data_IF_930448000049
#
_entry.id   IF_930448000049
#
_cell.length_a   1.000
_cell.length_b   1.000
_cell.length_c   1.000
_cell.angle_alpha   90.00
_cell.angle_beta   90.00
_cell.angle_gamma   90.00
#
_symmetry.space_group_name_H-M   'P 1'
#
loop_
_entity.id
_entity.type
_entity.pdbx_description
1 polymer ?
2 polymer ?
3 polymer ?
4 non-polymer ?
5 water ?
#
loop_
_entity_poly.entity_id
_entity_poly.type
_entity_poly.pdbx_seq_one_letter_code
_entity_poly.pdbx_strand_id
2 'polydeoxyribonucleotide' '(DT)(DT)(DG)(DG)(DT)(DT)(DA)(DA)(DT)(DA)(DA)(DT)(DA)(DT)(DC)(DT)(DT)(DA)(DA)(DT)(DT)' ?
3 'polydeoxyribonucleotide' '(DA)(DA)(DT)(DT)(DA)(DA)(DG)(DA)(DT)(DA)(DT)(DT)(DA)(DT)(DT)(DA)(DA)(DC)(DC)(DA)(DA)' ?
#
# COMPACT_ATOMS: atom_id res chain seq x y z
N UNK A 2 3.58 17.39 0.93
CA UNK A 2 4.90 17.95 1.08
C UNK A 2 5.12 18.57 2.44
N UNK A 3 4.29 18.19 3.41
CA UNK A 3 4.42 18.74 4.74
C UNK A 3 5.21 17.82 5.64
N UNK A 4 6.34 18.30 6.13
CA UNK A 4 7.15 17.50 7.02
C UNK A 4 7.47 18.30 8.26
N UNK A 5 7.28 17.71 9.44
CA UNK A 5 7.65 18.40 10.66
C UNK A 5 8.84 17.71 11.29
N UNK A 6 9.73 18.48 11.90
CA UNK A 6 10.94 17.92 12.48
C UNK A 6 11.03 18.15 13.98
N UNK A 7 11.24 17.09 14.74
CA UNK A 7 11.40 17.23 16.19
C UNK A 7 12.83 16.95 16.56
N UNK A 8 13.62 17.99 16.72
CA UNK A 8 15.00 17.83 17.12
C UNK A 8 15.33 18.84 18.20
N UNK A 9 16.01 18.40 19.25
CA UNK A 9 16.40 19.33 20.30
C UNK A 9 17.70 20.06 20.02
N UNK A 10 18.54 19.59 19.09
CA UNK A 10 19.68 20.38 18.62
C UNK A 10 19.18 21.50 17.73
N UNK A 11 19.42 22.75 18.15
CA UNK A 11 18.97 23.89 17.35
C UNK A 11 19.66 23.89 16.00
N UNK A 12 21.00 23.75 16.00
CA UNK A 12 21.77 23.69 14.77
C UNK A 12 21.19 22.67 13.81
N UNK A 13 21.13 21.40 14.24
CA UNK A 13 20.55 20.35 13.40
C UNK A 13 19.16 20.74 12.94
N UNK A 14 18.32 21.18 13.87
CA UNK A 14 16.96 21.59 13.53
C UNK A 14 16.96 22.68 12.45
N UNK A 15 17.72 23.76 12.67
CA UNK A 15 17.90 24.79 11.65
C UNK A 15 18.33 24.14 10.33
N UNK A 16 19.45 23.42 10.38
CA UNK A 16 19.99 22.72 9.21
C UNK A 16 18.91 21.95 8.47
N UNK A 17 18.27 21.00 9.18
CA UNK A 17 17.30 20.08 8.56
C UNK A 17 16.21 20.85 7.83
N UNK A 18 15.65 21.89 8.47
CA UNK A 18 14.57 22.65 7.85
C UNK A 18 15.02 23.30 6.54
N UNK A 19 16.19 23.96 6.56
CA UNK A 19 16.70 24.63 5.37
C UNK A 19 16.88 23.65 4.19
N UNK A 20 17.27 22.42 4.49
CA UNK A 20 17.43 21.43 3.45
C UNK A 20 16.08 21.04 2.87
N UNK A 21 15.11 20.78 3.74
CA UNK A 21 13.80 20.39 3.29
C UNK A 21 13.15 21.47 2.45
N UNK A 22 13.28 22.72 2.91
CA UNK A 22 12.69 23.83 2.18
C UNK A 22 13.35 23.94 0.81
N UNK A 23 14.65 23.76 0.77
CA UNK A 23 15.36 23.83 -0.50
C UNK A 23 14.80 22.79 -1.44
N UNK A 24 14.56 21.58 -0.93
CA UNK A 24 14.04 20.52 -1.76
C UNK A 24 12.69 20.90 -2.33
N UNK A 25 11.85 21.52 -1.50
CA UNK A 25 10.53 21.91 -1.95
C UNK A 25 9.40 21.66 -0.98
N UNK A 26 9.75 21.31 0.26
CA UNK A 26 8.80 20.76 1.20
C UNK A 26 8.28 21.80 2.16
N UNK A 27 6.97 21.83 2.39
CA UNK A 27 6.44 22.74 3.38
C UNK A 27 6.85 22.12 4.70
N UNK A 28 7.36 22.92 5.63
CA UNK A 28 7.88 22.34 6.86
C UNK A 28 7.56 23.09 8.14
N UNK A 29 7.43 22.37 9.25
CA UNK A 29 7.21 23.01 10.53
C UNK A 29 8.29 22.47 11.44
N UNK A 30 8.46 23.07 12.62
CA UNK A 30 9.56 22.64 13.48
C UNK A 30 9.24 22.64 14.96
N UNK A 31 9.78 21.68 15.68
CA UNK A 31 9.60 21.61 17.13
C UNK A 31 10.83 21.03 17.77
N UNK A 32 11.12 21.50 18.98
CA UNK A 32 12.26 21.00 19.75
C UNK A 32 11.84 19.98 20.78
N UNK A 33 10.53 19.75 20.89
CA UNK A 33 10.00 18.81 21.85
C UNK A 33 8.77 18.14 21.30
N UNK A 34 8.41 16.98 21.85
CA UNK A 34 7.24 16.27 21.38
C UNK A 34 5.98 17.04 21.72
N UNK A 35 5.92 17.60 22.93
CA UNK A 35 4.73 18.32 23.36
C UNK A 35 4.20 19.18 22.25
N UNK A 36 5.05 20.06 21.72
CA UNK A 36 4.62 20.93 20.63
C UNK A 36 4.33 20.12 19.37
N UNK A 37 5.13 19.11 19.10
CA UNK A 37 4.95 18.33 17.89
C UNK A 37 3.58 17.70 17.80
N UNK A 38 3.14 17.05 18.88
CA UNK A 38 1.86 16.39 18.86
C UNK A 38 0.77 17.41 18.59
N UNK A 39 1.02 18.65 18.97
CA UNK A 39 0.07 19.70 18.71
C UNK A 39 -0.10 19.92 17.22
N UNK A 40 1.00 20.03 16.49
CA UNK A 40 0.90 20.31 15.06
C UNK A 40 0.15 19.23 14.32
N UNK A 41 0.47 17.97 14.59
CA UNK A 41 -0.18 16.88 13.88
C UNK A 41 -1.67 16.95 14.11
N UNK A 42 -2.07 17.47 15.26
CA UNK A 42 -3.48 17.62 15.56
C UNK A 42 -4.13 18.64 14.65
N UNK A 43 -3.45 19.76 14.43
CA UNK A 43 -4.03 20.82 13.59
C UNK A 43 -4.10 20.39 12.13
N UNK A 44 -2.96 20.08 11.51
CA UNK A 44 -2.96 19.69 10.10
C UNK A 44 -2.15 18.42 9.90
N UNK A 45 -2.41 17.75 8.77
CA UNK A 45 -1.71 16.50 8.48
C UNK A 45 -0.32 16.72 7.91
N UNK A 46 0.63 15.91 8.36
CA UNK A 46 1.98 16.01 7.82
C UNK A 46 2.35 14.69 7.17
N UNK A 47 2.69 14.74 5.88
CA UNK A 47 2.99 13.51 5.15
C UNK A 47 4.09 12.69 5.81
N UNK A 48 4.97 13.34 6.56
CA UNK A 48 6.07 12.63 7.21
C UNK A 48 6.56 13.36 8.45
N UNK A 49 7.09 12.60 9.41
CA UNK A 49 7.61 13.21 10.61
C UNK A 49 9.03 12.73 10.87
N UNK A 50 9.97 13.66 11.01
CA UNK A 50 11.34 13.29 11.33
C UNK A 50 11.62 13.68 12.76
N UNK A 51 11.90 12.70 13.61
CA UNK A 51 12.12 12.98 15.02
C UNK A 51 13.33 12.25 15.55
N UNK A 52 13.92 12.80 16.61
CA UNK A 52 15.08 12.17 17.22
C UNK A 52 14.66 11.08 18.20
N UNK A 53 15.39 9.97 18.20
CA UNK A 53 15.09 8.91 19.15
C UNK A 53 15.45 9.39 20.54
N UNK A 54 16.62 9.99 20.68
CA UNK A 54 17.04 10.52 21.97
C UNK A 54 16.47 11.92 22.16
N UNK A 56 14.32 14.88 25.10
CA UNK A 56 14.25 15.26 26.51
C UNK A 56 13.44 14.27 27.35
N UNK A 57 12.23 13.96 26.91
CA UNK A 57 11.38 13.04 27.65
C UNK A 57 11.82 11.59 27.46
N UNK A 58 12.56 11.33 26.40
CA UNK A 58 13.03 9.98 26.14
C UNK A 58 11.92 8.95 26.01
N UNK A 59 10.87 9.29 25.28
CA UNK A 59 9.78 8.36 25.05
C UNK A 59 9.57 8.14 23.57
N UNK A 60 10.67 8.02 22.82
CA UNK A 60 10.56 7.88 21.38
C UNK A 60 9.71 6.71 20.96
N UNK A 61 9.89 5.58 21.62
CA UNK A 61 9.09 4.41 21.30
C UNK A 61 7.63 4.80 21.42
N UNK A 62 7.29 5.49 22.49
CA UNK A 62 5.91 5.93 22.67
C UNK A 62 5.58 7.01 21.66
N UNK A 63 6.56 7.82 21.31
CA UNK A 63 6.32 8.88 20.35
C UNK A 63 5.79 8.30 19.06
N UNK A 64 6.47 7.29 18.53
CA UNK A 64 6.06 6.71 17.28
C UNK A 64 4.62 6.27 17.40
N UNK A 65 4.30 5.60 18.49
CA UNK A 65 2.95 5.12 18.70
C UNK A 65 1.96 6.26 18.67
N UNK A 66 2.24 7.31 19.44
CA UNK A 66 1.27 8.40 19.53
C UNK A 66 1.04 9.07 18.17
N UNK A 67 2.10 9.26 17.37
CA UNK A 67 1.92 9.80 16.02
C UNK A 67 1.04 8.89 15.18
N UNK A 68 1.37 7.60 15.13
CA UNK A 68 0.57 6.65 14.35
C UNK A 68 -0.89 6.64 14.81
N UNK A 69 -1.14 6.87 16.10
CA UNK A 69 -2.51 6.92 16.61
C UNK A 69 -3.20 8.21 16.18
N UNK A 70 -2.64 9.36 16.57
CA UNK A 70 -3.26 10.64 16.30
C UNK A 70 -3.40 10.91 14.80
N UNK A 71 -2.38 10.53 14.02
CA UNK A 71 -2.29 10.91 12.61
C UNK A 71 -1.83 9.67 11.85
N UNK A 72 -2.78 8.79 11.51
CA UNK A 72 -2.38 7.45 11.07
C UNK A 72 -1.75 7.43 9.70
N UNK A 73 -2.06 8.41 8.86
CA UNK A 73 -1.60 8.37 7.49
C UNK A 73 -0.16 8.86 7.33
N UNK A 74 0.46 9.29 8.42
CA UNK A 74 1.80 9.87 8.34
C UNK A 74 2.94 8.89 8.50
N UNK A 75 4.09 9.22 7.93
CA UNK A 75 5.25 8.37 8.04
C UNK A 75 6.17 8.87 9.14
N UNK A 76 6.69 7.95 9.93
CA UNK A 76 7.59 8.33 11.00
C UNK A 76 9.01 7.90 10.69
N UNK A 77 9.93 8.85 10.65
CA UNK A 77 11.33 8.52 10.42
C UNK A 77 12.12 8.91 11.65
N UNK A 78 12.92 7.98 12.15
CA UNK A 78 13.65 8.25 13.38
C UNK A 78 15.15 8.47 13.14
N UNK A 79 15.66 9.58 13.66
CA UNK A 79 17.08 9.86 13.53
C UNK A 79 17.76 9.68 14.87
N UNK A 80 18.86 8.94 14.90
CA UNK A 80 19.57 8.70 16.14
C UNK A 80 21.06 8.58 15.93
N UNK A 81 21.83 9.18 16.83
CA UNK A 81 23.28 9.05 16.75
C UNK A 81 23.76 7.68 17.21
N UNK A 82 22.96 6.97 18.01
CA UNK A 82 23.26 5.60 18.38
C UNK A 82 22.77 4.70 17.23
N UNK A 83 23.71 4.18 16.45
CA UNK A 83 23.39 3.48 15.21
C UNK A 83 23.45 1.96 15.32
N UNK A 84 23.64 1.43 16.54
CA UNK A 84 23.75 -0.01 16.73
C UNK A 84 22.48 -0.71 16.25
N UNK A 85 22.62 -2.00 15.90
CA UNK A 85 21.45 -2.77 15.47
C UNK A 85 20.34 -2.69 16.49
N UNK A 86 20.68 -2.78 17.77
CA UNK A 86 19.67 -2.78 18.82
C UNK A 86 18.79 -1.54 18.73
N UNK A 87 19.39 -0.37 18.52
CA UNK A 87 18.60 0.84 18.41
C UNK A 87 17.87 0.92 17.08
N UNK A 88 18.47 0.41 16.00
CA UNK A 88 17.78 0.38 14.72
C UNK A 88 16.56 -0.53 14.82
N UNK A 89 16.82 -1.80 15.17
CA UNK A 89 15.75 -2.80 15.30
C UNK A 89 14.65 -2.33 16.26
N UNK A 90 15.03 -1.68 17.37
CA UNK A 90 13.99 -1.32 18.33
C UNK A 90 13.13 -0.16 17.85
N UNK A 91 13.69 0.71 17.01
CA UNK A 91 12.92 1.82 16.46
C UNK A 91 11.94 1.32 15.41
N UNK A 92 12.41 0.47 14.50
CA UNK A 92 11.53 -0.12 13.51
C UNK A 92 10.44 -0.94 14.19
N UNK A 93 10.82 -1.75 15.18
CA UNK A 93 9.82 -2.60 15.83
C UNK A 93 8.77 -1.78 16.58
N UNK A 94 9.13 -0.57 17.02
CA UNK A 94 8.16 0.28 17.70
C UNK A 94 7.17 0.92 16.73
N UNK A 95 7.31 0.68 15.43
CA UNK A 95 6.41 1.26 14.44
C UNK A 95 7.05 2.21 13.46
N UNK A 96 8.30 2.62 13.66
CA UNK A 96 8.92 3.60 12.76
C UNK A 96 8.98 3.04 11.35
N UNK A 97 8.70 3.89 10.37
CA UNK A 97 8.70 3.45 8.99
C UNK A 97 10.12 3.42 8.45
N UNK A 98 11.02 4.19 9.05
CA UNK A 98 12.41 4.15 8.63
C UNK A 98 13.31 4.69 9.73
N UNK A 99 14.56 4.22 9.76
CA UNK A 99 15.51 4.69 10.76
C UNK A 99 16.73 5.25 10.07
N UNK A 100 17.01 6.53 10.32
CA UNK A 100 18.16 7.17 9.69
C UNK A 100 19.25 7.41 10.70
N UNK A 101 20.49 7.56 10.22
CA UNK A 101 21.60 7.72 11.14
C UNK A 101 22.25 9.08 11.11
N UNK A 102 22.44 9.67 12.28
CA UNK A 102 23.13 10.94 12.37
C UNK A 102 24.53 10.73 12.97
N UNK A 103 25.56 11.50 12.52
CA UNK A 103 25.57 12.66 11.61
C UNK A 103 24.87 12.38 10.29
N UNK A 104 23.99 13.31 9.92
CA UNK A 104 23.04 13.04 8.87
C UNK A 104 23.69 13.27 7.52
N UNK A 105 23.52 12.30 6.62
CA UNK A 105 23.81 12.51 5.21
C UNK A 105 22.56 13.08 4.56
N UNK A 106 22.57 14.36 4.19
CA UNK A 106 21.33 14.93 3.70
C UNK A 106 21.01 14.54 2.26
N UNK A 107 22.01 14.11 1.47
CA UNK A 107 21.73 13.55 0.16
C UNK A 107 20.97 12.23 0.28
N UNK A 108 21.35 11.40 1.24
CA UNK A 108 20.64 10.14 1.41
C UNK A 108 19.28 10.39 2.05
N UNK A 109 19.24 11.26 3.04
CA UNK A 109 17.99 11.53 3.73
C UNK A 109 16.93 12.00 2.76
N UNK A 110 17.26 12.99 1.94
CA UNK A 110 16.30 13.52 1.01
C UNK A 110 15.82 12.44 0.07
N UNK A 111 16.72 11.54 -0.32
CA UNK A 111 16.32 10.44 -1.19
C UNK A 111 15.37 9.47 -0.50
N UNK A 112 15.58 9.21 0.78
CA UNK A 112 14.70 8.30 1.51
C UNK A 112 13.33 8.92 1.74
N UNK A 113 13.31 10.20 2.11
CA UNK A 113 12.04 10.88 2.32
C UNK A 113 11.26 10.84 1.03
N UNK A 114 11.94 11.14 -0.08
CA UNK A 114 11.28 11.08 -1.36
C UNK A 114 10.65 9.72 -1.56
N UNK A 115 11.47 8.67 -1.48
CA UNK A 115 10.95 7.32 -1.66
C UNK A 115 9.82 7.02 -0.68
N UNK A 116 9.90 7.58 0.53
CA UNK A 116 8.89 7.28 1.52
C UNK A 116 7.57 7.97 1.20
N UNK A 117 7.61 9.09 0.47
CA UNK A 117 6.41 9.78 0.02
C UNK A 117 6.11 9.55 -1.47
N UNK A 118 6.77 8.60 -2.12
CA UNK A 118 6.43 8.28 -3.50
C UNK A 118 5.06 7.58 -3.61
N UNK A 119 4.18 8.16 -4.42
CA UNK A 119 2.84 7.62 -4.65
C UNK A 119 2.77 6.98 -6.02
N UNK A 120 2.17 5.79 -6.10
CA UNK A 120 1.94 5.18 -7.40
C UNK A 120 0.93 5.98 -8.18
N UNK A 121 1.13 6.05 -9.50
CA UNK A 121 0.12 6.62 -10.36
C UNK A 121 -1.20 5.88 -10.21
N UNK A 122 -2.30 6.62 -10.21
CA UNK A 122 -3.61 6.01 -10.01
C UNK A 122 -4.50 6.10 -11.23
N UNK A 123 -5.54 5.28 -11.26
CA UNK A 123 -6.48 5.32 -12.37
C UNK A 123 -7.71 6.09 -11.93
N UNK A 124 -7.58 6.85 -10.84
CA UNK A 124 -8.72 7.57 -10.31
C UNK A 124 -9.09 8.80 -11.13
N UNK A 125 -10.39 9.06 -11.23
CA UNK A 125 -10.88 10.23 -11.99
C UNK A 125 -11.65 11.12 -11.02
N UNK A 126 -11.16 12.34 -10.81
CA UNK A 126 -11.83 13.34 -9.99
C UNK A 126 -12.26 14.49 -10.92
N UNK A 127 -13.57 14.68 -11.04
CA UNK A 127 -14.16 15.76 -11.85
C UNK A 127 -15.10 16.55 -10.96
N UNK A 128 -14.69 17.74 -10.54
CA UNK A 128 -15.46 18.62 -9.64
C UNK A 128 -15.68 17.87 -8.33
N UNK A 129 -16.91 17.77 -7.82
CA UNK A 129 -17.19 17.08 -6.56
C UNK A 129 -17.42 15.59 -6.72
N UNK A 130 -17.04 15.01 -7.86
CA UNK A 130 -17.23 13.60 -8.16
C UNK A 130 -15.88 12.91 -8.33
N UNK A 131 -15.74 11.75 -7.69
CA UNK A 131 -14.60 10.87 -7.87
C UNK A 131 -15.10 9.51 -8.37
N UNK A 132 -14.40 8.96 -9.36
CA UNK A 132 -14.73 7.64 -9.87
C UNK A 132 -13.50 6.78 -9.75
N UNK A 133 -13.50 5.82 -8.83
CA UNK A 133 -12.33 4.97 -8.61
C UNK A 133 -12.54 3.57 -9.16
N UNK A 134 -11.95 3.28 -10.32
CA UNK A 134 -12.08 1.96 -10.93
C UNK A 134 -11.44 0.88 -10.10
N UNK A 135 -10.30 1.18 -9.50
CA UNK A 135 -9.58 0.19 -8.72
C UNK A 135 -10.42 -0.35 -7.58
N UNK A 136 -11.22 0.50 -6.97
CA UNK A 136 -12.08 0.07 -5.87
C UNK A 136 -13.53 0.00 -6.33
N UNK A 137 -13.77 0.17 -7.62
CA UNK A 137 -15.15 0.17 -8.14
C UNK A 137 -16.01 1.06 -7.27
N UNK A 138 -15.59 2.29 -7.08
CA UNK A 138 -16.35 3.20 -6.24
C UNK A 138 -16.63 4.55 -6.88
N UNK A 139 -17.83 5.04 -6.69
CA UNK A 139 -18.21 6.36 -7.19
C UNK A 139 -18.75 7.14 -6.01
N UNK A 140 -18.27 8.36 -5.82
CA UNK A 140 -18.88 9.22 -4.80
C UNK A 140 -18.98 10.63 -5.39
N UNK A 141 -20.12 11.26 -5.16
CA UNK A 141 -20.29 12.68 -5.44
C UNK A 141 -20.70 13.39 -4.16
N UNK A 142 -20.05 14.54 -3.90
CA UNK A 142 -20.36 15.37 -2.74
C UNK A 142 -20.18 14.57 -1.43
N UNK A 143 -19.28 13.59 -1.46
CA UNK A 143 -18.91 12.82 -0.30
C UNK A 143 -19.79 11.63 0.02
N UNK A 144 -20.72 11.31 -0.88
CA UNK A 144 -21.63 10.20 -0.67
C UNK A 144 -21.42 9.13 -1.74
N UNK A 145 -21.36 7.87 -1.32
CA UNK A 145 -21.12 6.78 -2.26
C UNK A 145 -22.31 6.55 -3.18
N UNK A 146 -22.02 6.19 -4.43
CA UNK A 146 -23.08 5.90 -5.37
C UNK A 146 -23.06 4.43 -5.70
N UNK A 147 -24.20 3.77 -5.59
CA UNK A 147 -24.25 2.33 -5.82
C UNK A 147 -24.32 1.99 -7.30
N UNK A 148 -23.20 2.14 -8.00
CA UNK A 148 -23.16 1.77 -9.41
C UNK A 148 -22.03 0.78 -9.59
N UNK A 149 -22.30 -0.34 -10.24
CA UNK A 149 -21.28 -1.36 -10.39
C UNK A 149 -21.43 -2.16 -11.66
N UNK A 150 -20.57 -3.14 -11.84
CA UNK A 150 -20.66 -3.99 -13.02
C UNK A 150 -20.48 -3.25 -14.31
N UNK A 151 -21.04 -3.78 -15.38
CA UNK A 151 -20.91 -3.15 -16.69
C UNK A 151 -21.41 -1.71 -16.73
N UNK A 152 -22.49 -1.32 -16.04
CA UNK A 152 -22.81 0.12 -15.98
C UNK A 152 -21.65 0.95 -15.46
N UNK A 153 -20.95 0.42 -14.44
CA UNK A 153 -19.76 1.10 -13.93
C UNK A 153 -18.70 1.25 -15.01
N UNK A 154 -18.42 0.18 -15.76
CA UNK A 154 -17.42 0.28 -16.82
C UNK A 154 -17.85 1.25 -17.90
N UNK A 155 -19.15 1.30 -18.21
CA UNK A 155 -19.61 2.19 -19.25
C UNK A 155 -19.39 3.64 -18.83
N UNK A 156 -19.71 3.96 -17.58
CA UNK A 156 -19.52 5.32 -17.11
C UNK A 156 -18.04 5.70 -17.12
N UNK A 157 -17.20 4.85 -16.52
CA UNK A 157 -15.77 5.14 -16.49
C UNK A 157 -15.22 5.30 -17.90
N UNK A 158 -15.55 4.40 -18.80
CA UNK A 158 -15.09 4.55 -20.18
C UNK A 158 -15.42 5.94 -20.69
N UNK A 159 -16.68 6.34 -20.57
CA UNK A 159 -17.09 7.63 -21.09
C UNK A 159 -16.32 8.76 -20.42
N UNK A 160 -16.13 8.64 -19.12
CA UNK A 160 -15.42 9.67 -18.39
C UNK A 160 -14.02 9.81 -18.94
N UNK A 161 -13.38 8.69 -19.25
CA UNK A 161 -12.02 8.72 -19.79
C UNK A 161 -11.99 9.33 -21.18
N UNK A 162 -13.10 9.27 -21.89
CA UNK A 162 -13.18 9.86 -23.21
C UNK A 162 -14.17 11.01 -23.20
N UNK A 163 -14.11 11.83 -22.17
CA UNK A 163 -15.04 12.95 -22.03
C UNK A 163 -14.93 13.94 -23.17
N UNK A 164 -15.99 14.67 -23.43
CA UNK A 164 -16.00 15.66 -24.52
C UNK A 164 -15.80 14.96 -25.85
N UNK A 165 -16.08 13.67 -25.89
CA UNK A 165 -15.94 12.92 -27.12
C UNK A 165 -17.11 11.98 -27.24
N UNK A 166 -17.64 11.81 -28.45
CA UNK A 166 -18.81 10.97 -28.63
C UNK A 166 -18.44 9.51 -28.82
N UNK A 167 -18.89 8.67 -27.91
CA UNK A 167 -18.63 7.23 -28.04
C UNK A 167 -19.91 6.55 -28.54
N UNK A 168 -19.72 5.48 -29.31
CA UNK A 168 -20.78 4.77 -30.01
C UNK A 168 -21.03 3.39 -29.40
N UNK A 169 -22.24 2.90 -29.55
CA UNK A 169 -22.60 1.62 -28.96
C UNK A 169 -21.58 0.57 -29.28
N UNK A 170 -21.20 0.49 -30.55
CA UNK A 170 -20.24 -0.52 -30.98
C UNK A 170 -18.95 -0.35 -30.20
N UNK A 171 -18.51 0.89 -30.07
CA UNK A 171 -17.26 1.15 -29.37
C UNK A 171 -17.34 0.68 -27.93
N UNK A 172 -18.40 1.07 -27.23
CA UNK A 172 -18.54 0.68 -25.83
C UNK A 172 -18.58 -0.83 -25.71
N UNK A 173 -19.29 -1.48 -26.61
CA UNK A 173 -19.42 -2.93 -26.57
C UNK A 173 -18.07 -3.61 -26.73
N UNK A 174 -17.32 -3.19 -27.73
CA UNK A 174 -16.02 -3.80 -27.97
C UNK A 174 -15.10 -3.51 -26.80
N UNK A 175 -15.17 -2.30 -26.27
CA UNK A 175 -14.31 -1.93 -25.16
C UNK A 175 -14.65 -2.62 -23.86
N UNK A 176 -15.93 -2.87 -23.62
CA UNK A 176 -16.35 -3.43 -22.33
C UNK A 176 -16.89 -4.85 -22.40
N UNK A 177 -17.39 -5.27 -23.55
CA UNK A 177 -18.00 -6.60 -23.65
C UNK A 177 -17.20 -7.59 -24.46
N UNK A 178 -16.84 -8.72 -23.86
CA UNK A 178 -16.15 -9.76 -24.60
C UNK A 178 -17.17 -10.39 -25.53
N UNK A 179 -16.71 -10.94 -26.65
CA UNK A 179 -17.65 -11.47 -27.63
C UNK A 179 -18.73 -10.44 -27.86
N UNK A 180 -18.34 -9.22 -28.24
CA UNK A 180 -19.33 -8.15 -28.40
C UNK A 180 -20.34 -8.48 -29.49
N UNK A 181 -20.01 -9.41 -30.38
CA UNK A 181 -20.91 -9.75 -31.47
C UNK A 181 -21.91 -10.81 -31.07
N UNK A 182 -21.90 -11.21 -29.80
CA UNK A 182 -22.80 -12.24 -29.34
C UNK A 182 -23.82 -11.71 -28.34
N UNK A 183 -23.91 -10.38 -28.22
CA UNK A 183 -24.81 -9.81 -27.23
C UNK A 183 -25.79 -8.83 -27.85
N UNK A 184 -26.85 -8.50 -27.11
CA UNK A 184 -27.83 -7.55 -27.62
C UNK A 184 -27.39 -6.13 -27.29
N UNK A 185 -27.27 -5.30 -28.33
CA UNK A 185 -26.84 -3.91 -28.12
C UNK A 185 -27.71 -3.19 -27.09
N UNK A 186 -28.90 -3.71 -26.82
CA UNK A 186 -29.80 -3.08 -25.86
C UNK A 186 -29.10 -2.93 -24.51
N UNK A 187 -28.09 -3.76 -24.27
CA UNK A 187 -27.37 -3.70 -23.01
C UNK A 187 -26.86 -2.29 -22.73
N UNK A 188 -26.36 -1.63 -23.77
CA UNK A 188 -25.86 -0.27 -23.60
C UNK A 188 -26.95 0.65 -23.10
N UNK A 189 -28.11 0.61 -23.74
CA UNK A 189 -29.22 1.47 -23.33
C UNK A 189 -29.62 1.16 -21.91
N UNK A 190 -29.70 -0.11 -21.58
CA UNK A 190 -30.07 -0.50 -20.22
C UNK A 190 -29.02 0.00 -19.23
N UNK A 191 -27.75 -0.13 -19.59
CA UNK A 191 -26.68 0.32 -18.71
C UNK A 191 -26.73 1.83 -18.51
N UNK A 192 -27.00 2.57 -19.59
CA UNK A 192 -27.08 4.02 -19.48
C UNK A 192 -28.21 4.40 -18.55
N UNK A 193 -29.35 3.74 -18.69
CA UNK A 193 -30.48 4.01 -17.83
C UNK A 193 -30.06 3.79 -16.39
N UNK A 194 -29.38 2.68 -16.14
CA UNK A 194 -28.90 2.41 -14.80
C UNK A 194 -28.07 3.57 -14.28
N UNK A 195 -27.18 4.07 -15.12
CA UNK A 195 -26.31 5.15 -14.67
C UNK A 195 -27.14 6.40 -14.36
N UNK A 196 -27.98 6.82 -15.30
CA UNK A 196 -28.88 7.93 -15.04
C UNK A 196 -29.71 7.66 -13.79
N UNK A 197 -30.26 6.46 -13.70
CA UNK A 197 -31.08 6.11 -12.55
C UNK A 197 -30.31 6.28 -11.26
N UNK A 198 -29.15 5.64 -11.17
CA UNK A 198 -28.38 5.68 -9.93
C UNK A 198 -27.87 7.08 -9.58
N UNK A 199 -27.42 7.83 -10.57
CA UNK A 199 -26.84 9.14 -10.26
C UNK A 199 -27.60 10.31 -10.88
N UNK A 200 -27.55 10.45 -12.19
CA UNK A 200 -28.17 11.61 -12.83
C UNK A 200 -29.48 12.00 -12.15
N UNK A 201 -30.33 11.00 -11.87
CA UNK A 201 -31.68 11.24 -11.37
C UNK A 201 -31.66 11.68 -9.91
N UNK A 202 -31.23 10.78 -9.02
CA UNK A 202 -31.23 11.10 -7.59
C UNK A 202 -30.29 12.26 -7.26
N UNK A 203 -29.13 12.33 -7.91
CA UNK A 203 -28.13 13.35 -7.60
C UNK A 203 -28.23 14.60 -8.48
N UNK A 204 -29.33 14.76 -9.22
CA UNK A 204 -29.67 15.98 -9.97
C UNK A 204 -28.48 16.55 -10.74
N UNK A 205 -27.93 15.72 -11.63
CA UNK A 205 -26.85 16.11 -12.51
C UNK A 205 -27.14 15.53 -13.90
N UNK A 206 -26.37 15.99 -14.89
CA UNK A 206 -26.49 15.50 -16.27
C UNK A 206 -25.13 14.93 -16.67
N UNK A 207 -24.91 13.66 -16.34
CA UNK A 207 -23.57 13.11 -16.56
C UNK A 207 -23.40 12.56 -17.97
N UNK A 208 -24.39 11.82 -18.46
CA UNK A 208 -24.35 11.21 -19.80
C UNK A 208 -25.29 11.98 -20.71
N UNK A 209 -24.80 12.31 -21.91
CA UNK A 209 -25.62 12.89 -22.97
C UNK A 209 -25.56 12.01 -24.22
N UNK A 210 -26.74 11.79 -24.79
CA UNK A 210 -26.96 11.02 -26.01
C UNK A 210 -26.88 11.94 -27.21
N UNK A 211 -26.12 11.56 -28.23
CA UNK A 211 -26.10 12.33 -29.47
C UNK A 211 -26.66 11.43 -30.56
N UNK A 212 -27.89 11.74 -31.00
CA UNK A 212 -28.61 10.96 -31.99
C UNK A 212 -27.69 10.45 -33.10
N UNK A 213 -27.85 9.17 -33.43
CA UNK A 213 -27.15 8.51 -34.53
C UNK A 213 -25.63 8.57 -34.39
N UNK A 214 -25.11 9.00 -33.25
CA UNK A 214 -23.67 9.04 -33.06
C UNK A 214 -23.25 8.39 -31.74
N UNK A 215 -23.94 8.69 -30.65
CA UNK A 215 -23.63 8.00 -29.41
C UNK A 215 -23.79 8.77 -28.12
N UNK A 216 -23.06 8.36 -27.10
CA UNK A 216 -23.17 9.03 -25.81
C UNK A 216 -21.89 9.77 -25.51
N UNK A 217 -21.95 10.73 -24.61
CA UNK A 217 -20.77 11.49 -24.24
C UNK A 217 -20.86 12.03 -22.83
N UNK A 218 -19.87 11.72 -22.01
CA UNK A 218 -19.86 12.25 -20.65
C UNK A 218 -19.86 13.75 -20.76
N UNK A 219 -20.75 14.42 -20.04
CA UNK A 219 -20.86 15.87 -20.19
C UNK A 219 -21.01 16.59 -18.87
N UNK A 220 -20.63 15.95 -17.78
CA UNK A 220 -20.73 16.58 -16.48
C UNK A 220 -19.69 17.69 -16.41
N UNK A 221 -20.11 18.97 -16.40
CA UNK A 221 -19.15 20.09 -16.43
C UNK A 221 -18.39 20.22 -15.11
N UNK B 2 2.24 -13.06 3.47
CA UNK B 2 3.13 -12.24 2.67
C UNK B 2 4.06 -13.07 1.82
N UNK B 3 4.17 -12.70 0.54
CA UNK B 3 5.05 -13.42 -0.36
C UNK B 3 6.22 -12.56 -0.73
N UNK B 4 7.42 -13.12 -0.67
CA UNK B 4 8.61 -12.36 -1.00
C UNK B 4 9.37 -12.99 -2.14
N UNK B 5 9.68 -12.21 -3.17
CA UNK B 5 10.48 -12.73 -4.27
C UNK B 5 11.91 -12.33 -4.06
N UNK B 6 12.80 -13.31 -3.96
CA UNK B 6 14.21 -13.04 -3.77
C UNK B 6 14.90 -13.22 -5.11
N UNK B 7 15.61 -12.18 -5.57
CA UNK B 7 16.39 -12.25 -6.79
C UNK B 7 17.85 -12.06 -6.43
N UNK B 8 18.65 -13.12 -6.57
CA UNK B 8 20.06 -13.05 -6.21
C UNK B 8 20.88 -14.10 -6.94
N UNK B 9 21.97 -13.67 -7.57
CA UNK B 9 22.82 -14.59 -8.32
C UNK B 9 23.60 -15.57 -7.43
N UNK B 10 24.19 -15.06 -6.36
CA UNK B 10 24.93 -15.92 -5.43
C UNK B 10 24.00 -17.01 -4.94
N UNK B 11 24.29 -18.24 -5.30
CA UNK B 11 23.37 -19.33 -4.95
C UNK B 11 23.36 -19.54 -3.44
N UNK B 12 24.51 -19.43 -2.80
CA UNK B 12 24.56 -19.66 -1.36
C UNK B 12 23.77 -18.61 -0.61
N UNK B 13 23.97 -17.32 -0.94
CA UNK B 13 23.24 -16.26 -0.25
C UNK B 13 21.75 -16.38 -0.48
N UNK B 14 21.36 -16.66 -1.74
CA UNK B 14 19.97 -16.84 -2.09
C UNK B 14 19.28 -17.82 -1.15
N UNK B 15 19.91 -18.97 -0.91
CA UNK B 15 19.31 -19.97 -0.03
C UNK B 15 19.31 -19.49 1.43
N UNK B 16 20.36 -18.79 1.86
CA UNK B 16 20.39 -18.27 3.22
C UNK B 16 19.25 -17.29 3.47
N UNK B 17 18.99 -16.42 2.48
CA UNK B 17 17.92 -15.43 2.59
C UNK B 17 16.57 -16.13 2.61
N UNK B 18 16.36 -17.05 1.65
CA UNK B 18 15.15 -17.87 1.60
C UNK B 18 14.91 -18.61 2.92
N UNK B 19 15.97 -19.11 3.55
CA UNK B 19 15.79 -19.85 4.79
C UNK B 19 15.41 -18.91 5.94
N UNK B 20 15.99 -17.71 5.98
CA UNK B 20 15.67 -16.78 7.06
C UNK B 20 14.24 -16.27 6.95
N UNK B 21 13.80 -16.02 5.71
CA UNK B 21 12.42 -15.57 5.45
C UNK B 21 11.40 -16.68 5.74
N UNK B 22 11.65 -17.91 5.26
CA UNK B 22 10.77 -19.03 5.57
C UNK B 22 10.62 -19.23 7.08
N UNK B 23 11.75 -19.33 7.80
CA UNK B 23 11.75 -19.35 9.27
C UNK B 23 10.83 -18.29 9.86
N UNK B 24 10.90 -17.06 9.33
CA UNK B 24 10.03 -16.02 9.87
C UNK B 24 8.54 -16.33 9.65
N UNK B 25 8.21 -16.99 8.55
CA UNK B 25 6.83 -17.29 8.25
C UNK B 25 6.34 -16.78 6.91
N UNK B 26 7.26 -16.30 6.07
CA UNK B 26 6.88 -15.75 4.77
C UNK B 26 6.82 -16.82 3.70
N UNK B 27 5.96 -16.63 2.70
CA UNK B 27 5.93 -17.54 1.58
C UNK B 27 6.98 -17.00 0.65
N UNK B 28 7.84 -17.85 0.11
CA UNK B 28 8.95 -17.33 -0.69
C UNK B 28 9.32 -18.01 -1.99
N UNK B 29 9.56 -17.21 -3.03
CA UNK B 29 10.03 -17.73 -4.29
C UNK B 29 11.44 -17.18 -4.54
N UNK B 30 12.25 -17.96 -5.23
CA UNK B 30 13.66 -17.68 -5.39
C UNK B 30 13.99 -17.56 -6.86
N UNK B 31 14.89 -16.64 -7.20
CA UNK B 31 15.30 -16.46 -8.58
C UNK B 31 16.76 -16.05 -8.62
N UNK B 32 17.42 -16.28 -9.75
CA UNK B 32 18.84 -15.95 -9.87
C UNK B 32 19.16 -15.13 -11.11
N UNK B 33 18.14 -14.48 -11.66
CA UNK B 33 18.34 -13.62 -12.83
C UNK B 33 17.12 -12.74 -13.03
N UNK B 34 17.31 -11.63 -13.72
CA UNK B 34 16.22 -10.70 -13.95
C UNK B 34 15.07 -11.40 -14.63
N UNK B 35 15.39 -12.14 -15.69
CA UNK B 35 14.36 -12.84 -16.44
C UNK B 35 13.51 -13.67 -15.51
N UNK B 36 14.14 -14.63 -14.84
CA UNK B 36 13.39 -15.51 -13.95
C UNK B 36 12.57 -14.69 -12.96
N UNK B 37 13.17 -13.64 -12.41
CA UNK B 37 12.44 -12.79 -11.51
C UNK B 37 11.20 -12.23 -12.16
N UNK B 38 11.36 -11.64 -13.34
CA UNK B 38 10.23 -11.04 -14.03
C UNK B 38 9.18 -12.09 -14.31
N UNK B 39 9.62 -13.30 -14.63
CA UNK B 39 8.69 -14.38 -14.85
C UNK B 39 7.76 -14.50 -13.65
N UNK B 40 8.35 -14.67 -12.47
CA UNK B 40 7.55 -14.76 -11.25
C UNK B 40 6.67 -13.54 -11.08
N UNK B 41 7.22 -12.34 -11.33
CA UNK B 41 6.45 -11.11 -11.19
C UNK B 41 5.17 -11.17 -12.03
N UNK B 42 5.21 -11.90 -13.15
CA UNK B 42 4.04 -12.01 -14.00
C UNK B 42 3.00 -13.02 -13.53
N UNK B 43 3.43 -14.11 -12.89
CA UNK B 43 2.49 -15.15 -12.51
C UNK B 43 1.95 -14.95 -11.10
N UNK B 44 2.76 -14.48 -10.15
CA UNK B 44 2.36 -14.37 -8.75
C UNK B 44 2.45 -12.93 -8.27
N UNK B 45 1.64 -12.58 -7.26
CA UNK B 45 1.70 -11.26 -6.65
C UNK B 45 2.61 -11.34 -5.42
N UNK B 46 3.63 -10.51 -5.38
CA UNK B 46 4.54 -10.51 -4.26
C UNK B 46 4.40 -9.23 -3.47
N UNK B 47 4.32 -9.35 -2.15
CA UNK B 47 4.21 -8.18 -1.30
C UNK B 47 5.53 -7.42 -1.30
N UNK B 48 6.62 -8.13 -1.52
CA UNK B 48 7.93 -7.49 -1.54
C UNK B 48 8.96 -8.25 -2.36
N UNK B 49 9.71 -7.53 -3.18
CA UNK B 49 10.80 -8.15 -3.92
C UNK B 49 12.14 -7.68 -3.32
N UNK B 50 13.04 -8.64 -3.09
CA UNK B 50 14.38 -8.37 -2.58
C UNK B 50 15.35 -8.76 -3.68
N UNK B 51 16.03 -7.77 -4.27
CA UNK B 51 16.83 -8.02 -5.47
C UNK B 51 18.23 -7.41 -5.33
N UNK B 52 19.23 -8.13 -5.82
CA UNK B 52 20.59 -7.60 -5.81
C UNK B 52 20.72 -6.51 -6.85
N UNK B 53 21.38 -5.41 -6.49
CA UNK B 53 21.59 -4.33 -7.42
C UNK B 53 22.57 -4.73 -8.50
N UNK B 54 23.35 -5.78 -8.24
CA UNK B 54 24.35 -6.21 -9.21
C UNK B 54 24.14 -7.64 -9.67
N UNK B 55 23.09 -7.88 -10.44
CA UNK B 55 22.86 -9.20 -10.99
C UNK B 55 23.78 -9.40 -12.17
N UNK B 56 24.03 -10.66 -12.55
CA UNK B 56 24.96 -10.93 -13.64
C UNK B 56 24.55 -10.12 -14.86
N UNK B 57 23.26 -9.94 -15.06
CA UNK B 57 22.76 -9.17 -16.18
C UNK B 57 21.47 -8.44 -15.84
N UNK B 58 21.29 -7.24 -16.39
CA UNK B 58 20.09 -6.47 -16.12
C UNK B 58 20.31 -5.31 -15.18
N UNK B 59 20.18 -4.09 -15.68
CA UNK B 59 20.36 -2.91 -14.85
C UNK B 59 19.42 -2.96 -13.66
N UNK B 60 19.93 -2.66 -12.49
CA UNK B 60 19.10 -2.66 -11.31
C UNK B 60 17.96 -1.68 -11.48
N UNK B 61 18.27 -0.49 -11.97
CA UNK B 61 17.23 0.49 -12.20
C UNK B 61 16.15 -0.10 -13.09
N UNK B 62 16.57 -0.87 -14.09
CA UNK B 62 15.62 -1.51 -14.98
C UNK B 62 14.69 -2.44 -14.22
N UNK B 63 15.27 -3.26 -13.36
CA UNK B 63 14.46 -4.22 -12.62
C UNK B 63 13.44 -3.49 -11.76
N UNK B 64 13.87 -2.42 -11.11
CA UNK B 64 12.96 -1.71 -10.23
C UNK B 64 11.79 -1.18 -11.03
N UNK B 65 12.08 -0.58 -12.17
CA UNK B 65 11.03 -0.01 -12.99
C UNK B 65 10.06 -1.10 -13.41
N UNK B 66 10.61 -2.23 -13.83
CA UNK B 66 9.77 -3.33 -14.28
C UNK B 66 8.78 -3.75 -13.20
N UNK B 67 9.27 -4.07 -12.02
CA UNK B 67 8.41 -4.52 -10.94
C UNK B 67 7.43 -3.44 -10.53
N UNK B 68 7.93 -2.23 -10.38
CA UNK B 68 7.08 -1.15 -9.92
C UNK B 68 5.93 -0.88 -10.89
N UNK B 69 6.22 -0.95 -12.18
CA UNK B 69 5.17 -0.74 -13.18
C UNK B 69 4.24 -1.94 -13.24
N UNK B 70 4.80 -3.14 -13.27
CA UNK B 70 3.98 -4.34 -13.32
C UNK B 70 3.12 -4.45 -12.09
N UNK B 71 3.71 -4.24 -10.92
CA UNK B 71 2.96 -4.29 -9.68
C UNK B 71 3.29 -3.09 -8.82
N UNK B 72 2.56 -2.00 -9.02
CA UNK B 72 2.86 -0.77 -8.29
C UNK B 72 2.85 -0.93 -6.78
N UNK B 73 2.09 -1.88 -6.25
CA UNK B 73 1.98 -1.99 -4.81
C UNK B 73 3.02 -2.92 -4.21
N UNK B 74 3.77 -3.64 -5.04
CA UNK B 74 4.86 -4.47 -4.58
C UNK B 74 5.98 -3.60 -4.05
N UNK B 75 6.42 -3.86 -2.82
CA UNK B 75 7.54 -3.13 -2.24
C UNK B 75 8.83 -3.66 -2.84
N UNK B 76 9.78 -2.75 -3.13
CA UNK B 76 11.07 -3.14 -3.71
C UNK B 76 12.19 -2.81 -2.74
N UNK B 77 13.03 -3.81 -2.44
CA UNK B 77 14.16 -3.63 -1.54
C UNK B 77 15.44 -4.10 -2.21
N UNK B 78 16.42 -3.20 -2.33
CA UNK B 78 17.64 -3.47 -3.07
C UNK B 78 18.75 -3.83 -2.10
N UNK B 79 19.49 -4.89 -2.41
CA UNK B 79 20.65 -5.30 -1.61
C UNK B 79 21.91 -5.18 -2.45
N UNK B 80 22.96 -4.63 -1.85
CA UNK B 80 24.18 -4.32 -2.61
C UNK B 80 25.35 -4.30 -1.64
N UNK B 81 26.44 -4.98 -2.01
CA UNK B 81 27.68 -4.84 -1.26
C UNK B 81 28.33 -3.49 -1.52
N UNK B 82 28.25 -2.96 -2.75
CA UNK B 82 28.57 -1.56 -2.97
C UNK B 82 27.40 -0.70 -2.46
N UNK B 83 27.56 -0.12 -1.26
CA UNK B 83 26.54 0.66 -0.60
C UNK B 83 27.01 2.08 -0.33
N UNK B 84 27.75 2.66 -1.27
CA UNK B 84 28.08 4.08 -1.17
C UNK B 84 26.81 4.92 -1.37
N UNK B 85 26.90 6.21 -1.09
CA UNK B 85 25.71 7.06 -1.16
C UNK B 85 25.13 7.14 -2.56
N UNK B 86 25.99 7.25 -3.56
CA UNK B 86 25.52 7.38 -4.92
C UNK B 86 24.67 6.17 -5.29
N UNK B 87 25.14 4.99 -4.95
CA UNK B 87 24.40 3.78 -5.27
C UNK B 87 23.05 3.75 -4.58
N UNK B 88 23.03 4.03 -3.28
CA UNK B 88 21.78 3.99 -2.54
C UNK B 88 20.79 4.98 -3.11
N UNK B 89 21.25 6.20 -3.32
CA UNK B 89 20.36 7.23 -3.83
C UNK B 89 19.83 6.86 -5.20
N UNK B 90 20.70 6.30 -6.03
CA UNK B 90 20.27 5.89 -7.36
C UNK B 90 19.16 4.86 -7.28
N UNK B 91 19.34 3.86 -6.43
CA UNK B 91 18.33 2.83 -6.30
C UNK B 91 17.02 3.41 -5.81
N UNK B 92 17.10 4.27 -4.80
CA UNK B 92 15.89 4.86 -4.24
C UNK B 92 15.18 5.66 -5.30
N UNK B 93 15.93 6.46 -6.05
CA UNK B 93 15.33 7.28 -7.10
C UNK B 93 14.83 6.43 -8.25
N UNK B 94 15.42 5.25 -8.43
CA UNK B 94 14.96 4.35 -9.47
C UNK B 94 13.61 3.75 -9.10
N UNK B 95 13.22 3.90 -7.84
CA UNK B 95 11.91 3.41 -7.42
C UNK B 95 11.93 2.44 -6.26
N UNK B 96 13.11 2.18 -5.72
CA UNK B 96 13.23 1.25 -4.60
C UNK B 96 12.69 1.89 -3.35
N UNK B 97 11.98 1.10 -2.52
CA UNK B 97 11.53 1.61 -1.24
C UNK B 97 12.60 1.45 -0.14
N UNK B 98 13.63 0.62 -0.34
CA UNK B 98 14.69 0.53 0.64
C UNK B 98 15.96 -0.04 0.01
N UNK B 99 17.07 0.23 0.67
CA UNK B 99 18.41 -0.16 0.21
C UNK B 99 19.18 -0.62 1.44
N UNK B 100 19.73 -1.82 1.37
CA UNK B 100 20.41 -2.42 2.51
C UNK B 100 21.76 -2.95 2.03
N UNK B 101 22.78 -2.83 2.88
CA UNK B 101 24.14 -3.24 2.50
C UNK B 101 24.37 -4.73 2.74
N UNK B 102 25.04 -5.37 1.75
CA UNK B 102 25.65 -6.69 1.88
C UNK B 102 27.08 -6.54 2.41
N UNK B 103 27.53 -7.36 3.38
CA UNK B 103 26.91 -8.55 3.97
C UNK B 103 25.70 -8.23 4.84
N UNK B 104 24.60 -8.97 4.71
CA UNK B 104 23.36 -8.59 5.35
C UNK B 104 23.38 -8.95 6.82
N UNK B 105 22.85 -8.05 7.64
CA UNK B 105 22.51 -8.36 9.03
C UNK B 105 21.06 -8.81 9.02
N UNK B 106 20.83 -10.12 9.08
CA UNK B 106 19.47 -10.65 8.95
C UNK B 106 18.55 -10.22 10.08
N UNK B 107 19.08 -9.77 11.21
CA UNK B 107 18.22 -9.23 12.26
C UNK B 107 17.58 -7.92 11.81
N UNK B 108 18.40 -7.02 11.27
CA UNK B 108 17.95 -5.72 10.76
C UNK B 108 17.22 -5.87 9.43
N UNK B 109 17.62 -6.83 8.60
CA UNK B 109 16.88 -7.11 7.37
C UNK B 109 15.42 -7.41 7.68
N UNK B 110 15.19 -8.35 8.60
CA UNK B 110 13.84 -8.77 8.93
C UNK B 110 13.07 -7.65 9.61
N UNK B 111 13.74 -6.89 10.49
CA UNK B 111 13.08 -5.73 11.10
C UNK B 111 12.63 -4.73 10.05
N UNK B 112 13.40 -4.57 8.97
CA UNK B 112 13.08 -3.59 7.94
C UNK B 112 12.03 -4.11 6.97
N UNK B 113 12.18 -5.35 6.53
CA UNK B 113 11.12 -6.02 5.78
C UNK B 113 9.80 -5.91 6.53
N UNK B 114 9.80 -6.24 7.82
CA UNK B 114 8.58 -6.17 8.59
C UNK B 114 8.02 -4.76 8.65
N UNK B 115 8.89 -3.74 8.73
CA UNK B 115 8.42 -2.37 8.72
C UNK B 115 7.83 -1.98 7.36
N UNK B 116 8.38 -2.50 6.26
CA UNK B 116 7.76 -2.16 4.98
C UNK B 116 6.40 -2.84 4.86
N UNK B 117 6.28 -4.10 5.30
CA UNK B 117 5.02 -4.81 5.09
C UNK B 117 3.91 -4.37 6.04
N UNK B 118 4.19 -3.53 7.02
CA UNK B 118 3.13 -2.96 7.84
C UNK B 118 2.30 -1.91 7.10
N UNK B 119 2.70 -1.51 5.89
CA UNK B 119 1.98 -0.53 5.06
C UNK B 119 1.62 0.72 5.87
N UNK B 120 2.59 1.20 6.67
CA UNK B 120 2.40 2.32 7.54
C UNK B 120 1.83 2.02 8.90
N UNK B 121 1.38 0.79 9.15
CA UNK B 121 0.75 0.47 10.40
C UNK B 121 1.74 0.15 11.50
N UNK B 122 1.19 -0.14 12.67
CA UNK B 122 1.97 -0.65 13.79
C UNK B 122 1.95 -2.16 13.80
N UNK B 123 2.84 -2.75 14.62
CA UNK B 123 2.93 -4.20 14.71
C UNK B 123 1.62 -4.80 15.17
N UNK B 124 1.00 -4.18 16.16
CA UNK B 124 -0.31 -4.57 16.66
C UNK B 124 -1.34 -3.63 16.06
N UNK B 125 -2.25 -4.20 15.26
CA UNK B 125 -3.32 -3.41 14.67
C UNK B 125 -4.34 -3.08 15.75
N UNK B 126 -4.62 -1.80 15.92
CA UNK B 126 -5.63 -1.40 16.90
C UNK B 126 -6.67 -0.51 16.23
N UNK B 127 -7.88 -1.03 16.06
CA UNK B 127 -8.95 -0.25 15.46
C UNK B 127 -10.15 -0.28 16.37
N UNK B 128 -10.62 0.89 16.80
CA UNK B 128 -11.72 0.93 17.76
C UNK B 128 -11.41 -0.06 18.87
N UNK B 129 -12.39 -0.85 19.28
CA UNK B 129 -12.14 -1.87 20.30
C UNK B 129 -11.67 -3.19 19.70
N UNK B 130 -11.22 -3.17 18.45
CA UNK B 130 -10.65 -4.33 17.77
C UNK B 130 -9.14 -4.31 17.91
N UNK B 131 -8.57 -5.44 18.34
CA UNK B 131 -7.13 -5.62 18.47
C UNK B 131 -6.76 -6.87 17.69
N UNK B 132 -5.77 -6.78 16.82
CA UNK B 132 -5.28 -7.92 16.07
C UNK B 132 -3.77 -7.95 16.30
N UNK B 133 -3.29 -8.92 17.07
CA UNK B 133 -1.87 -9.06 17.34
C UNK B 133 -1.27 -10.17 16.49
N UNK B 134 -0.74 -9.88 15.31
CA UNK B 134 -0.09 -10.96 14.52
C UNK B 134 1.05 -11.66 15.26
N UNK B 135 1.65 -11.02 16.26
CA UNK B 135 2.80 -11.62 16.94
C UNK B 135 2.38 -12.77 17.85
N UNK B 136 1.23 -12.64 18.53
CA UNK B 136 0.70 -13.67 19.43
C UNK B 136 -0.44 -14.46 18.81
N UNK B 137 -0.66 -14.33 17.49
CA UNK B 137 -1.86 -14.79 16.80
C UNK B 137 -3.11 -14.66 17.68
N UNK B 138 -3.27 -13.51 18.34
CA UNK B 138 -4.43 -13.27 19.21
C UNK B 138 -5.30 -12.15 18.62
N UNK B 139 -6.60 -12.21 18.92
CA UNK B 139 -7.55 -11.17 18.54
C UNK B 139 -8.38 -10.86 19.76
N UNK B 140 -8.55 -9.58 20.08
CA UNK B 140 -9.49 -9.20 21.14
C UNK B 140 -10.49 -8.17 20.61
N UNK B 141 -11.71 -8.26 21.13
CA UNK B 141 -12.75 -7.25 20.90
C UNK B 141 -13.39 -6.89 22.23
N UNK B 142 -13.39 -5.59 22.56
CA UNK B 142 -13.89 -5.12 23.84
C UNK B 142 -13.23 -5.88 25.00
N UNK B 143 -11.97 -6.28 24.82
CA UNK B 143 -11.27 -7.05 25.83
C UNK B 143 -11.82 -8.45 25.97
N UNK B 144 -12.67 -8.87 25.03
CA UNK B 144 -13.20 -10.22 25.01
C UNK B 144 -12.54 -10.99 23.87
N UNK B 145 -12.09 -12.21 24.18
CA UNK B 145 -11.24 -12.97 23.27
C UNK B 145 -12.06 -13.70 22.21
N UNK B 146 -11.53 -13.75 20.98
CA UNK B 146 -12.08 -14.51 19.88
C UNK B 146 -11.05 -15.51 19.35
N UNK B 147 -11.44 -16.77 19.27
CA UNK B 147 -10.53 -17.83 18.84
C UNK B 147 -10.60 -17.93 17.33
N UNK B 148 -9.55 -17.46 16.66
CA UNK B 148 -9.47 -17.53 15.22
C UNK B 148 -8.00 -17.71 14.87
N UNK B 149 -7.66 -18.77 14.17
CA UNK B 149 -6.25 -19.04 13.94
C UNK B 149 -5.95 -19.62 12.58
N UNK B 150 -4.67 -19.66 12.22
CA UNK B 150 -4.28 -20.21 10.95
C UNK B 150 -4.62 -19.35 9.76
N UNK B 151 -4.87 -20.00 8.62
CA UNK B 151 -5.22 -19.27 7.41
C UNK B 151 -6.24 -18.18 7.68
N UNK B 152 -7.34 -18.52 8.37
CA UNK B 152 -8.32 -17.44 8.54
C UNK B 152 -7.72 -16.24 9.24
N UNK B 153 -6.82 -16.49 10.19
CA UNK B 153 -6.18 -15.38 10.87
C UNK B 153 -5.30 -14.60 9.90
N UNK B 154 -4.51 -15.31 9.09
CA UNK B 154 -3.66 -14.60 8.14
C UNK B 154 -4.48 -13.90 7.06
N UNK B 155 -5.63 -14.48 6.64
CA UNK B 155 -6.47 -13.78 5.66
C UNK B 155 -6.95 -12.46 6.23
N UNK B 156 -7.42 -12.47 7.49
CA UNK B 156 -7.95 -11.24 8.08
C UNK B 156 -6.85 -10.20 8.29
N UNK B 157 -5.67 -10.60 8.79
CA UNK B 157 -4.64 -9.57 9.04
C UNK B 157 -4.21 -8.95 7.71
N UNK B 158 -4.07 -9.75 6.65
CA UNK B 158 -3.71 -9.19 5.35
C UNK B 158 -4.76 -8.19 4.86
N UNK B 159 -6.04 -8.51 5.03
CA UNK B 159 -7.08 -7.57 4.64
C UNK B 159 -6.99 -6.27 5.45
N UNK B 160 -6.84 -6.39 6.77
CA UNK B 160 -6.86 -5.23 7.63
C UNK B 160 -5.63 -4.36 7.42
N UNK B 161 -4.54 -4.91 6.89
CA UNK B 161 -3.36 -4.11 6.56
C UNK B 161 -3.54 -3.43 5.22
N UNK B 162 -4.25 -4.07 4.30
CA UNK B 162 -4.78 -3.40 3.12
C UNK B 162 -6.18 -2.88 3.37
N UNK B 163 -6.44 -2.35 4.56
CA UNK B 163 -7.80 -1.99 4.90
C UNK B 163 -8.31 -0.94 3.93
N UNK B 164 -9.62 -0.98 3.69
CA UNK B 164 -10.31 -0.10 2.75
C UNK B 164 -9.84 -0.30 1.31
N UNK B 165 -9.16 -1.41 1.06
CA UNK B 165 -8.73 -1.72 -0.30
C UNK B 165 -9.27 -3.09 -0.67
N UNK B 166 -9.44 -3.34 -1.96
CA UNK B 166 -9.95 -4.62 -2.40
C UNK B 166 -8.82 -5.59 -2.71
N UNK B 167 -8.79 -6.71 -2.00
CA UNK B 167 -7.79 -7.72 -2.26
C UNK B 167 -8.48 -8.89 -2.94
N UNK B 168 -7.95 -9.33 -4.08
CA UNK B 168 -8.60 -10.39 -4.82
C UNK B 168 -8.33 -11.74 -4.16
N UNK B 169 -9.19 -12.71 -4.50
CA UNK B 169 -8.93 -14.08 -4.05
C UNK B 169 -7.53 -14.53 -4.47
N UNK B 170 -7.13 -14.18 -5.70
CA UNK B 170 -5.82 -14.60 -6.20
C UNK B 170 -4.68 -13.92 -5.45
N UNK B 171 -4.91 -12.69 -4.92
CA UNK B 171 -3.87 -12.06 -4.10
C UNK B 171 -3.78 -12.70 -2.73
N UNK B 172 -4.92 -13.00 -2.12
CA UNK B 172 -4.91 -13.64 -0.81
C UNK B 172 -4.18 -14.97 -0.87
N UNK B 173 -4.38 -15.71 -1.94
CA UNK B 173 -3.72 -17.01 -2.09
C UNK B 173 -2.21 -16.87 -2.25
N UNK B 174 -1.78 -15.97 -3.11
CA UNK B 174 -0.36 -15.78 -3.34
C UNK B 174 0.34 -15.36 -2.07
N UNK B 175 -0.37 -14.61 -1.23
CA UNK B 175 0.25 -14.09 -0.01
C UNK B 175 0.33 -15.08 1.15
N UNK B 176 -0.65 -15.97 1.27
CA UNK B 176 -0.68 -16.87 2.43
C UNK B 176 -0.41 -18.34 2.11
N UNK B 177 -0.70 -18.75 0.88
CA UNK B 177 -0.50 -20.15 0.50
C UNK B 177 0.80 -20.34 -0.26
N UNK B 178 1.54 -21.39 0.07
CA UNK B 178 2.81 -21.66 -0.59
C UNK B 178 2.62 -21.93 -2.07
N UNK B 179 1.63 -22.75 -2.40
CA UNK B 179 1.37 -23.08 -3.79
C UNK B 179 -0.05 -22.66 -4.12
N UNK B 180 -0.26 -21.37 -4.38
CA UNK B 180 -1.61 -20.86 -4.61
C UNK B 180 -2.32 -21.56 -5.76
N UNK B 181 -1.58 -21.97 -6.76
CA UNK B 181 -2.18 -22.59 -7.94
C UNK B 181 -2.88 -23.89 -7.61
N UNK B 182 -2.28 -24.67 -6.71
CA UNK B 182 -2.85 -25.98 -6.37
C UNK B 182 -4.17 -25.88 -5.63
N UNK B 183 -4.27 -24.95 -4.69
CA UNK B 183 -5.48 -24.83 -3.89
C UNK B 183 -6.62 -24.19 -4.68
N UNK B 184 -7.85 -24.43 -4.24
CA UNK B 184 -9.00 -23.85 -4.91
C UNK B 184 -9.37 -22.52 -4.29
N UNK B 185 -9.91 -21.60 -5.09
CA UNK B 185 -10.30 -20.28 -4.58
C UNK B 185 -11.37 -20.38 -3.50
N UNK B 186 -12.10 -21.49 -3.45
CA UNK B 186 -13.13 -21.66 -2.44
C UNK B 186 -12.51 -21.61 -1.04
N UNK B 187 -11.24 -21.95 -0.94
CA UNK B 187 -10.57 -21.93 0.35
C UNK B 187 -10.64 -20.53 0.93
N UNK B 188 -10.57 -19.52 0.07
CA UNK B 188 -10.69 -18.16 0.54
C UNK B 188 -12.10 -17.90 1.05
N UNK B 189 -13.09 -18.24 0.24
CA UNK B 189 -14.49 -18.08 0.68
C UNK B 189 -14.76 -18.79 1.99
N UNK B 190 -14.25 -20.02 2.15
CA UNK B 190 -14.44 -20.71 3.43
C UNK B 190 -13.75 -19.95 4.58
N UNK B 191 -12.55 -19.40 4.32
CA UNK B 191 -11.87 -18.62 5.35
C UNK B 191 -12.67 -17.36 5.71
N UNK B 192 -13.23 -16.68 4.69
CA UNK B 192 -14.02 -15.48 4.96
C UNK B 192 -15.29 -15.83 5.73
N UNK B 193 -15.89 -16.99 5.43
CA UNK B 193 -17.00 -17.50 6.22
C UNK B 193 -16.60 -17.74 7.67
N UNK B 194 -15.44 -18.36 7.89
CA UNK B 194 -15.01 -18.58 9.27
C UNK B 194 -14.79 -17.25 9.98
N UNK B 195 -14.19 -16.27 9.27
CA UNK B 195 -13.98 -14.95 9.87
C UNK B 195 -15.33 -14.34 10.25
N UNK B 196 -16.25 -14.27 9.30
CA UNK B 196 -17.58 -13.73 9.64
C UNK B 196 -18.26 -14.60 10.71
N UNK B 197 -18.10 -15.92 10.63
CA UNK B 197 -18.78 -16.79 11.58
C UNK B 197 -18.27 -16.58 13.00
N UNK B 198 -17.04 -16.09 13.13
CA UNK B 198 -16.47 -15.86 14.46
C UNK B 198 -16.54 -14.40 14.89
N UNK B 199 -16.64 -13.48 13.94
CA UNK B 199 -16.60 -12.06 14.30
C UNK B 199 -17.84 -11.27 13.90
N UNK B 200 -18.02 -11.04 12.62
CA UNK B 200 -19.12 -10.19 12.17
C UNK B 200 -20.46 -10.62 12.74
N UNK B 201 -20.80 -11.90 12.61
CA UNK B 201 -22.11 -12.37 13.07
C UNK B 201 -22.27 -12.25 14.58
N UNK B 202 -21.32 -12.83 15.34
CA UNK B 202 -21.52 -12.79 16.79
C UNK B 202 -21.40 -11.39 17.35
N UNK B 203 -20.45 -10.61 16.84
CA UNK B 203 -20.22 -9.27 17.38
C UNK B 203 -21.08 -8.23 16.68
N UNK B 204 -21.93 -8.67 15.77
CA UNK B 204 -22.82 -7.74 15.07
C UNK B 204 -22.03 -6.56 14.51
N UNK B 205 -21.06 -6.85 13.65
CA UNK B 205 -20.27 -5.80 13.03
C UNK B 205 -20.01 -6.12 11.57
N UNK B 206 -19.69 -5.10 10.77
CA UNK B 206 -19.36 -5.34 9.37
C UNK B 206 -17.87 -5.11 9.17
N UNK B 207 -17.14 -6.19 8.95
CA UNK B 207 -15.69 -6.07 8.78
C UNK B 207 -15.23 -6.36 7.37
N UNK B 208 -15.75 -7.42 6.76
CA UNK B 208 -15.33 -7.82 5.42
C UNK B 208 -16.50 -7.58 4.48
N UNK B 209 -16.27 -6.73 3.50
CA UNK B 209 -17.20 -6.45 2.42
C UNK B 209 -16.76 -7.25 1.20
N UNK B 210 -17.69 -7.98 0.59
CA UNK B 210 -17.42 -8.71 -0.65
C UNK B 210 -17.72 -7.80 -1.83
N UNK B 211 -16.83 -7.78 -2.81
CA UNK B 211 -17.07 -6.96 -4.00
C UNK B 211 -17.00 -7.89 -5.20
N UNK B 212 -18.13 -8.05 -5.88
CA UNK B 212 -18.30 -9.12 -6.87
C UNK B 212 -17.36 -8.96 -8.04
N UNK B 213 -16.68 -10.07 -8.40
CA UNK B 213 -15.63 -10.07 -9.41
C UNK B 213 -14.31 -9.39 -8.99
N UNK B 214 -14.25 -8.72 -7.84
CA UNK B 214 -13.00 -8.06 -7.45
C UNK B 214 -12.33 -8.77 -6.28
N UNK B 215 -13.01 -8.89 -5.14
CA UNK B 215 -12.57 -9.74 -4.07
C UNK B 215 -13.17 -9.26 -2.77
N UNK B 216 -12.32 -9.07 -1.76
CA UNK B 216 -12.78 -8.70 -0.42
C UNK B 216 -12.13 -7.40 0.03
N UNK B 217 -12.82 -6.65 0.86
CA UNK B 217 -12.27 -5.41 1.41
C UNK B 217 -12.57 -5.30 2.89
N UNK B 218 -11.57 -4.91 3.68
CA UNK B 218 -11.78 -4.74 5.11
C UNK B 218 -12.38 -3.37 5.37
N UNK B 219 -13.54 -3.35 6.00
CA UNK B 219 -14.23 -2.08 6.25
C UNK B 219 -14.76 -1.97 7.67
N UNK B 220 -14.00 -2.46 8.64
CA UNK B 220 -14.47 -2.45 10.03
C UNK B 220 -14.84 -1.05 10.51
N UNK B 221 -14.03 -0.04 10.17
CA UNK B 221 -14.46 1.29 10.59
C UNK B 221 -15.91 1.52 10.19
N UNK B 222 -16.26 1.20 8.95
CA UNK B 222 -17.64 1.35 8.50
C UNK B 222 -18.24 2.67 8.95
X LIG E 1 21.73 6.51 6.07
X LIG E 1 21.06 6.23 7.28
X LIG E 1 22.64 5.38 5.70
X LIG E 1 21.88 4.32 5.14
X LIG E 1 22.31 3.03 5.52
X LIG E 1 22.21 2.08 4.35
X LIG E 1 23.49 1.67 3.88
#
# INVERSE_FOLDING_TARGET
MGRILVIEDEISLNKTIIDNLNEFGYQTDSSENFKDGEYFIGIRHYDLVLASWNLPDGDGAELVNTIKHKSPRTSVMIMSAKADKDTEIKALKAGADDFVKKPLDFDILLARIEARLRLGGTNVIKIEDLVIDPDEEKITYKGQDIELKGKPFEVLTHLARHSDQIVSKEQLLDAIWEEPELVTPNVIEVAINQIRQKMDKPLNISTIETVRRRGYRFCFPKKS
MGRILVIEDEISLNKTIIDNLNEFGYQTDSSENFKDGEYFIGIRHYDLVLASWNLPDGDGAELVNTIKHKSPRTSVMIMSAKADKDTEIKALKAGADDFVKKPLDFDILLARIEARLRLGGTNVIKIEDLVIDPDEEKITYKGQDIELKGKPFEVLTHLARHSDQIVSKEQLLDAIWEEPELVTPNVIEVAINQIRQKMDKPLNISTIETVRRRGYRFCFPKKS
PEG C1 O1 C2 O2 C3 C4 O4
#
